data_IF_588720252819
#
_entry.id   IF_588720252819
#
_cell.length_a   1.000
_cell.length_b   1.000
_cell.length_c   1.000
_cell.angle_alpha   90.00
_cell.angle_beta   90.00
_cell.angle_gamma   90.00
#
_symmetry.space_group_name_H-M   'P 1'
#
loop_
_entity.id
_entity.type
_entity.pdbx_description
1 polymer ?
#
# COMPACT_ATOMS: atom_id res chain seq x y z
N UNK A 1 37.28 36.61 -15.86
CA UNK A 1 36.16 37.15 -14.44
C UNK A 1 34.70 36.49 -14.90
N UNK A 2 34.23 35.72 -14.00
CA UNK A 2 32.98 34.74 -14.17
C UNK A 2 32.09 35.60 -13.45
N UNK A 3 30.60 36.05 -13.73
CA UNK A 3 29.67 35.32 -12.99
C UNK A 3 28.68 36.13 -13.92
N UNK A 4 27.54 35.91 -14.63
CA UNK A 4 25.96 35.36 -14.55
C UNK A 4 25.01 37.03 -14.12
N UNK A 5 23.97 36.93 -15.02
CA UNK A 5 23.59 36.01 -16.01
C UNK A 5 22.03 35.51 -15.03
N UNK A 6 21.04 35.80 -15.34
CA UNK A 6 19.50 35.60 -14.96
C UNK A 6 19.20 35.93 -13.82
N UNK A 7 18.04 36.69 -14.02
CA UNK A 7 16.76 36.68 -14.22
C UNK A 7 15.68 38.00 -14.47
N UNK A 8 15.25 38.02 -15.87
CA UNK A 8 14.09 38.17 -16.21
C UNK A 8 12.48 37.56 -15.81
N UNK A 9 11.89 37.51 -14.56
CA UNK A 9 10.94 36.90 -14.78
C UNK A 9 9.33 37.37 -16.00
N UNK A 10 9.99 37.28 -16.90
CA UNK A 10 8.75 37.10 -17.71
C UNK A 10 7.88 35.92 -17.51
N UNK A 11 6.53 35.71 -17.21
CA UNK A 11 6.02 34.55 -18.45
C UNK A 11 4.65 33.77 -17.15
N UNK A 12 4.77 33.77 -16.31
CA UNK A 12 4.27 32.22 -15.82
C UNK A 12 3.07 33.21 -14.31
N UNK A 13 2.94 34.43 -14.28
CA UNK A 13 1.83 34.52 -13.22
C UNK A 13 0.52 34.44 -14.12
N UNK A 14 -0.30 32.91 -14.46
CA UNK A 14 -0.99 33.15 -15.25
C UNK A 14 -2.39 33.22 -14.51
N UNK A 15 -2.57 32.76 -13.05
CA UNK A 15 -3.56 32.49 -12.27
C UNK A 15 -3.04 32.81 -10.96
N UNK A 16 -4.46 33.15 -10.25
CA UNK A 16 -4.50 33.15 -8.87
C UNK A 16 -3.97 32.02 -8.33
N UNK A 17 -4.46 31.15 -9.31
CA UNK A 17 -3.83 29.52 -8.17
C UNK A 17 -2.71 29.48 -8.52
N UNK A 18 -1.56 30.12 -9.26
CA UNK A 18 -0.02 29.76 -9.69
C UNK A 18 0.29 30.96 -8.87
N UNK A 19 0.10 31.71 -8.49
CA UNK A 19 0.96 32.71 -7.41
C UNK A 19 0.37 31.97 -5.58
N UNK A 20 -0.94 31.40 -5.24
CA UNK A 20 -1.12 30.43 -4.16
C UNK A 20 0.02 29.62 -4.16
N UNK A 21 0.28 28.54 -5.11
CA UNK A 21 1.25 27.71 -5.56
C UNK A 21 2.62 28.01 -4.66
N UNK A 22 2.68 28.84 -5.43
CA UNK A 22 4.64 29.86 -5.51
C UNK A 22 4.26 30.11 -3.75
N UNK A 23 3.44 30.72 -3.15
CA UNK A 23 3.62 31.50 -2.37
C UNK A 23 3.39 30.85 -0.94
N UNK A 24 2.47 28.95 -1.21
CA UNK A 24 2.87 27.92 -0.62
C UNK A 24 4.67 27.23 -0.32
N UNK A 25 4.55 26.81 -1.09
CA UNK A 25 6.13 26.41 -1.21
C UNK A 25 7.02 27.50 -0.70
N UNK A 26 7.27 28.66 -1.23
CA UNK A 26 7.73 29.35 -0.17
C UNK A 26 7.93 29.30 1.28
N UNK A 27 7.12 29.79 1.78
CA UNK A 27 6.31 29.57 3.05
C UNK A 27 6.47 28.68 3.89
N UNK A 28 6.25 27.23 3.33
CA UNK A 28 6.74 25.64 3.94
C UNK A 28 8.05 25.64 3.81
N UNK A 29 9.25 25.95 2.53
CA UNK A 29 10.34 25.63 2.70
C UNK A 29 11.29 26.85 3.77
N UNK A 30 10.35 27.93 3.59
CA UNK A 30 11.27 29.18 4.49
C UNK A 30 10.64 28.87 6.06
N UNK A 31 9.50 28.30 6.36
CA UNK A 31 9.75 27.95 7.67
C UNK A 31 10.58 27.03 8.42
N UNK A 32 10.45 26.07 8.01
CA UNK A 32 11.76 24.87 8.45
C UNK A 32 13.02 25.64 8.25
N UNK A 33 13.69 26.30 7.04
CA UNK A 33 14.87 27.27 7.92
C UNK A 33 14.51 28.45 9.05
N UNK A 34 13.98 29.27 9.14
CA UNK A 34 13.21 29.51 10.47
C UNK A 34 13.48 28.68 11.39
N UNK A 35 12.78 28.00 11.24
CA UNK A 35 13.17 26.58 12.56
C UNK A 35 14.93 26.20 12.83
N UNK A 36 14.98 26.68 11.72
CA UNK A 36 16.96 25.80 11.88
C UNK A 36 17.98 27.03 11.92
N UNK A 37 17.20 28.51 12.24
CA UNK A 37 18.07 29.45 12.61
C UNK A 37 18.36 29.87 11.69
N UNK A 38 18.15 30.24 10.17
CA UNK A 38 18.27 30.69 8.61
C UNK A 38 17.45 32.28 8.78
N UNK A 39 17.48 32.69 9.49
CA UNK A 39 17.05 34.12 9.77
C UNK A 39 16.83 34.89 8.43
N UNK A 40 17.63 34.65 7.09
CA UNK A 40 17.62 35.36 5.57
C UNK A 40 16.76 35.22 4.92
N UNK A 41 15.95 34.32 5.57
CA UNK A 41 14.55 33.91 4.19
C UNK A 41 13.21 34.41 5.26
N UNK A 42 13.29 35.25 6.50
CA UNK A 42 12.37 35.88 6.84
C UNK A 42 11.50 36.61 6.49
N UNK A 43 12.01 37.25 5.62
CA UNK A 43 10.85 38.94 4.57
C UNK A 43 10.08 38.10 3.71
N UNK A 44 10.88 37.03 3.05
CA UNK A 44 10.29 35.99 2.12
C UNK A 44 8.77 34.89 2.55
N UNK A 45 9.21 34.57 3.70
CA UNK A 45 8.42 33.78 4.51
C UNK A 45 7.17 34.62 4.97
N UNK A 46 7.01 36.09 5.17
CA UNK A 46 6.41 36.88 5.85
C UNK A 46 5.58 37.27 5.20
N UNK A 47 6.07 37.91 3.67
CA UNK A 47 5.39 38.17 2.63
C UNK A 47 4.98 37.07 2.04
N UNK A 48 5.14 35.71 1.63
CA UNK A 48 4.27 34.87 1.16
C UNK A 48 3.25 34.59 2.19
N UNK A 49 3.40 34.76 3.53
CA UNK A 49 2.05 34.36 4.37
C UNK A 49 1.05 35.44 4.47
N UNK A 50 1.74 36.83 4.08
CA UNK A 50 0.75 37.63 4.17
C UNK A 50 0.03 37.24 2.81
N UNK A 51 0.86 37.53 1.60
CA UNK A 51 -0.16 37.04 0.41
C UNK A 51 -1.51 35.80 0.24
N UNK A 52 -0.91 34.78 1.13
CA UNK A 52 -1.73 33.23 1.49
C UNK A 52 -2.84 33.84 1.97
N UNK A 53 -2.85 34.86 3.15
CA UNK A 53 -3.56 35.35 3.89
C UNK A 53 -5.12 36.12 3.13
N UNK A 54 -4.09 36.79 2.03
CA UNK A 54 -5.01 37.08 0.88
C UNK A 54 -5.76 36.78 -0.27
N UNK A 55 -5.37 35.42 -0.35
CA UNK A 55 -5.65 34.56 -1.69
C UNK A 55 -6.01 33.26 -1.17
N UNK A 56 -5.83 33.14 0.30
CA UNK A 56 -6.90 32.02 1.18
C UNK A 56 -8.65 32.51 1.45
N UNK A 57 -9.22 32.33 0.85
CA UNK A 57 -10.25 32.54 1.27
C UNK A 57 -10.90 31.41 2.13
N UNK A 58 -11.01 31.51 3.53
CA UNK A 58 -10.62 30.66 4.54
C UNK A 58 -12.51 29.84 4.29
N UNK A 59 -13.81 30.82 3.80
CA UNK A 59 -14.90 30.42 3.94
C UNK A 59 -15.17 29.75 2.44
N UNK A 60 -14.01 29.73 1.71
CA UNK A 60 -13.78 28.57 0.58
C UNK A 60 -12.92 26.91 1.32
N UNK A 61 -12.41 27.06 2.13
CA UNK A 61 -11.92 25.56 2.95
C UNK A 61 -12.71 24.73 3.15
N UNK A 62 -12.33 23.60 3.15
CA UNK A 62 -13.31 22.42 2.47
C UNK A 62 -13.91 21.96 4.13
N UNK A 63 -13.59 22.54 5.23
CA UNK A 63 -14.12 22.00 6.52
C UNK A 63 -15.08 22.88 6.70
N UNK A 64 -15.45 24.63 5.51
CA UNK A 64 -16.04 25.63 5.88
C UNK A 64 -17.45 25.23 4.62
N UNK A 65 -17.02 24.76 3.71
CA UNK A 65 -17.74 24.61 2.97
C UNK A 65 -19.60 23.44 3.36
N UNK A 66 -20.41 23.53 3.17
CA UNK A 66 -21.83 23.31 3.32
C UNK A 66 -21.53 21.76 2.83
N UNK A 67 -21.70 20.73 3.53
CA UNK A 67 -21.51 19.13 3.23
C UNK A 67 -22.70 19.20 1.76
N UNK A 68 -21.91 18.56 0.87
CA UNK A 68 -22.46 18.18 -0.75
C UNK A 68 -23.23 17.26 -0.56
N UNK A 69 -24.44 16.81 -1.28
CA UNK A 69 -24.79 15.14 -0.88
C UNK A 69 -23.84 15.06 -2.46
N UNK A 70 -24.20 13.69 -2.76
CA UNK A 70 -23.18 13.03 -3.81
C UNK A 70 -24.93 11.56 -4.19
N UNK A 71 -25.74 12.33 -5.25
CA UNK A 71 -26.64 11.38 -5.54
C UNK A 71 -26.62 10.16 -5.99
N UNK A 72 -24.89 10.07 -6.48
CA UNK A 72 -24.87 8.89 -7.10
C UNK A 72 -24.19 7.35 -5.97
N UNK A 73 -25.33 6.96 -6.06
CA UNK A 73 -25.25 5.89 -4.83
C UNK A 73 -24.08 4.71 -5.55
N UNK A 74 -22.55 4.62 -5.03
CA UNK A 74 -21.72 3.99 -5.67
C UNK A 74 -21.78 2.48 -5.85
N UNK A 75 -23.35 1.52 -4.89
CA UNK A 75 -23.92 0.67 -5.01
C UNK A 75 -25.21 0.23 -5.06
N UNK A 76 -25.72 0.68 -6.51
CA UNK A 76 -27.11 1.01 -6.73
C UNK A 76 -27.88 0.12 -6.62
N UNK A 77 -27.79 -1.66 -7.18
CA UNK A 77 -27.73 -2.30 -6.89
C UNK A 77 -28.03 -3.67 -5.42
N UNK A 78 -26.99 -2.65 -4.42
CA UNK A 78 -26.87 -3.63 -3.35
C UNK A 78 -25.34 -4.23 -3.32
N UNK A 79 -25.49 -4.58 -4.42
CA UNK A 79 -24.10 -5.29 -5.24
C UNK A 79 -22.60 -4.82 -4.37
N UNK A 80 -21.89 -5.35 -4.01
CA UNK A 80 -20.13 -4.99 -3.83
C UNK A 80 -19.80 -5.39 -5.14
N UNK A 81 -18.82 -4.74 -5.75
CA UNK A 81 -17.21 -5.28 -6.47
C UNK A 81 -16.07 -4.69 -5.95
N UNK A 82 -15.68 -5.30 -5.24
CA UNK A 82 -14.10 -5.11 -4.29
C UNK A 82 -13.16 -5.85 -4.72
N UNK A 83 -11.76 -5.32 -4.39
CA UNK A 83 -10.81 -6.13 -4.43
C UNK A 83 -10.83 -6.73 -3.17
N UNK A 84 -10.35 -7.60 -2.49
CA UNK A 84 -9.99 -8.38 -1.53
C UNK A 84 -9.28 -6.86 -0.55
N UNK A 85 -8.22 -6.75 -1.20
CA UNK A 85 -6.78 -5.71 -0.83
C UNK A 85 -8.08 -4.44 -0.07
N UNK A 86 -9.16 -3.81 -0.90
CA UNK A 86 -10.28 -3.06 -0.17
C UNK A 86 -10.55 -3.65 0.60
N UNK A 87 -11.43 -4.82 0.84
CA UNK A 87 -11.48 -5.42 1.36
C UNK A 87 -11.12 -5.50 3.31
N UNK A 88 -9.49 -5.58 3.25
CA UNK A 88 -8.48 -5.68 4.05
C UNK A 88 -8.34 -4.18 4.60
N UNK A 89 -8.52 -3.45 3.85
CA UNK A 89 -8.27 -1.75 4.00
C UNK A 89 -9.58 -1.38 4.82
N UNK A 90 -10.52 -1.62 4.54
CA UNK A 90 -11.91 -1.35 5.48
C UNK A 90 -11.85 -2.02 6.84
N UNK A 91 -11.22 -3.47 6.48
CA UNK A 91 -11.29 -4.20 8.30
C UNK A 91 -10.39 -3.36 9.35
N UNK A 92 -8.72 -2.66 8.38
CA UNK A 92 -7.79 -2.16 9.20
C UNK A 92 -8.14 -0.61 9.46
N UNK A 93 -8.86 0.13 8.51
CA UNK A 93 -9.55 1.14 9.08
C UNK A 93 -10.84 1.38 7.61
N UNK A 94 -11.76 1.75 8.50
CA UNK A 94 -13.33 2.15 7.64
C UNK A 94 -13.29 3.61 6.80
N UNK A 95 -12.32 4.84 7.71
CA UNK A 95 -12.29 5.90 6.68
C UNK A 95 -11.02 5.94 5.87
N UNK A 96 -9.89 5.15 6.30
CA UNK A 96 -8.87 5.28 5.00
C UNK A 96 -9.47 4.21 3.89
N UNK A 97 -10.80 3.11 4.13
CA UNK A 97 -11.40 2.87 2.41
C UNK A 97 -11.97 3.36 2.28
N UNK A 98 -12.95 4.71 2.66
CA UNK A 98 -13.73 5.63 2.19
C UNK A 98 -12.48 6.64 1.38
N UNK A 99 -11.43 6.86 1.73
CA UNK A 99 -10.26 7.95 1.03
C UNK A 99 -10.35 7.61 0.04
N UNK A 100 -9.69 5.86 0.16
CA UNK A 100 -8.87 5.33 -1.26
C UNK A 100 -10.22 4.92 -2.29
N UNK A 101 -11.09 4.22 -1.93
CA UNK A 101 -12.03 3.58 -2.61
C UNK A 101 -13.55 4.79 -2.91
N UNK A 102 -14.15 5.13 -2.18
CA UNK A 102 -15.00 6.44 -2.72
C UNK A 102 -14.36 7.49 -3.09
N UNK A 103 -13.82 8.31 -2.71
CA UNK A 103 -12.78 9.54 -3.03
C UNK A 103 -11.90 9.20 -3.70
N UNK A 104 -11.09 8.25 -4.32
CA UNK A 104 -10.31 7.96 -5.09
C UNK A 104 -8.86 8.95 -4.66
N UNK A 105 -8.49 9.07 -3.24
CA UNK A 105 -7.56 9.86 -2.94
C UNK A 105 -5.74 9.52 -3.14
N UNK A 106 -6.07 8.09 -3.04
CA UNK A 106 -4.51 7.76 -2.74
C UNK A 106 -3.88 8.32 -4.13
N UNK A 107 -2.52 8.45 -4.11
CA UNK A 107 -1.64 8.57 -5.22
C UNK A 107 -1.28 7.06 -5.29
N UNK A 108 -1.12 6.51 -5.79
CA UNK A 108 -0.24 5.14 -6.62
C UNK A 108 1.15 5.30 -6.66
N UNK A 109 1.59 6.42 -6.99
CA UNK A 109 3.20 7.06 -6.92
C UNK A 109 3.84 7.44 -5.94
N UNK A 110 3.35 6.92 -4.18
CA UNK A 110 4.08 7.05 -2.83
C UNK A 110 5.19 6.03 -3.20
N UNK A 111 6.78 6.31 -3.06
CA UNK A 111 7.62 5.58 -3.03
C UNK A 111 7.65 3.87 -2.07
N UNK A 112 6.89 4.09 -1.47
CA UNK A 112 6.76 2.64 -0.31
C UNK A 112 5.45 1.94 -1.33
N UNK A 113 4.80 2.58 -1.70
CA UNK A 113 3.84 1.42 -2.60
C UNK A 113 4.81 0.74 -3.37
N UNK A 114 5.59 2.11 -4.61
CA UNK A 114 6.41 1.43 -6.01
C UNK A 114 7.43 0.62 -5.54
N UNK A 115 8.10 0.73 -4.11
CA UNK A 115 8.82 -0.35 -3.41
C UNK A 115 8.28 -1.73 -3.03
N UNK A 116 7.13 -1.64 -2.68
CA UNK A 116 6.33 -2.92 -2.44
C UNK A 116 5.94 -3.73 -3.89
N UNK A 117 5.54 -3.06 -5.03
CA UNK A 117 5.61 -3.49 -6.04
C UNK A 117 6.77 -3.90 -6.75
N UNK A 118 8.03 -3.32 -6.28
CA UNK A 118 9.72 -3.45 -7.45
C UNK A 118 9.54 -5.17 -6.29
N UNK A 119 9.78 -5.49 -5.27
CA UNK A 119 9.68 -6.27 -3.96
C UNK A 119 8.91 -7.69 -4.68
N UNK A 120 7.46 -7.37 -5.39
CA UNK A 120 6.84 -8.50 -5.32
C UNK A 120 7.38 -8.71 -7.00
N UNK A 121 7.70 -7.83 -7.56
CA UNK A 121 8.08 -8.30 -8.71
C UNK A 121 10.01 -8.61 -9.01
N UNK A 122 10.49 -8.43 -8.19
CA UNK A 122 11.59 -9.30 -7.81
C UNK A 122 11.73 -10.97 -7.00
N UNK A 123 10.73 -11.10 -6.67
CA UNK A 123 10.42 -12.37 -6.13
C UNK A 123 9.96 -13.21 -7.22
N UNK A 124 8.77 -12.01 -8.37
CA UNK A 124 8.05 -13.03 -9.37
C UNK A 124 9.00 -13.70 -10.23
N UNK A 125 10.04 -12.56 -10.80
CA UNK A 125 10.99 -12.80 -11.56
C UNK A 125 11.74 -13.43 -11.15
N UNK A 126 12.38 -13.50 -10.31
CA UNK A 126 13.39 -14.95 -9.62
C UNK A 126 12.82 -16.37 -9.55
N UNK A 127 11.64 -16.18 -8.94
CA UNK A 127 10.88 -17.68 -9.64
C UNK A 127 10.55 -18.26 -11.00
N UNK A 128 10.24 -17.73 -11.91
CA UNK A 128 9.92 -17.04 -13.23
C UNK A 128 11.33 -18.18 -14.51
N UNK A 129 12.37 -16.50 -13.86
CA UNK A 129 13.08 -16.30 -15.18
C UNK A 129 13.96 -18.06 -15.10
N UNK A 130 14.43 -18.85 -16.09
CA UNK A 130 15.30 -19.89 -15.97
C UNK A 130 16.74 -19.88 -16.56
N UNK A 131 16.99 -18.02 -16.82
CA UNK A 131 18.27 -17.61 -16.92
C UNK A 131 18.84 -17.03 -15.38
N UNK A 132 18.51 -16.79 -13.98
CA UNK A 132 18.61 -16.32 -13.03
C UNK A 132 19.20 -17.78 -11.84
N UNK A 133 19.70 -17.23 -11.92
CA UNK A 133 20.58 -18.44 -10.62
C UNK A 133 19.59 -18.96 -9.52
N UNK A 134 20.16 -19.63 -9.03
CA UNK A 134 18.64 -19.94 -7.79
C UNK A 134 19.58 -19.51 -6.44
N UNK A 135 20.40 -18.60 -6.07
CA UNK A 135 20.91 -18.31 -5.07
C UNK A 135 21.06 -16.80 -4.90
N UNK A 136 21.37 -16.49 -3.88
CA UNK A 136 21.95 -15.06 -3.19
C UNK A 136 22.28 -13.88 -4.11
N UNK A 137 23.50 -14.86 -5.03
CA UNK A 137 23.82 -13.63 -5.71
C UNK A 137 22.94 -13.20 -7.23
N UNK A 138 22.33 -14.80 -7.58
CA UNK A 138 21.32 -14.38 -8.15
C UNK A 138 19.89 -13.23 -8.29
N UNK A 139 19.22 -13.24 -6.83
CA UNK A 139 18.68 -12.19 -6.53
C UNK A 139 19.23 -11.33 -6.28
N UNK A 140 20.22 -11.26 -5.70
CA UNK A 140 21.06 -9.68 -5.94
C UNK A 140 21.15 -8.72 -7.31
N UNK A 141 21.54 -9.74 -8.55
CA UNK A 141 21.68 -9.49 -9.95
C UNK A 141 20.29 -9.02 -10.13
N UNK A 142 19.53 -9.85 -10.32
CA UNK A 142 18.11 -9.21 -10.36
C UNK A 142 17.64 -8.31 -9.51
N UNK A 143 17.77 -7.39 -8.31
CA UNK A 143 17.51 -6.61 -7.91
C UNK A 143 18.44 -5.69 -8.48
N UNK A 144 19.31 -5.73 -9.22
CA UNK A 144 20.51 -5.02 -9.74
C UNK A 144 19.67 -4.24 -11.34
N UNK A 145 18.91 -5.66 -11.93
CA UNK A 145 18.46 -5.28 -12.99
C UNK A 145 17.03 -4.35 -13.14
N UNK A 146 16.21 -4.85 -12.02
CA UNK A 146 14.90 -3.89 -11.51
C UNK A 146 15.16 -3.18 -11.33
N UNK A 147 15.69 -2.83 -10.40
CA UNK A 147 15.62 -1.43 -9.79
C UNK A 147 15.71 0.02 -10.46
N UNK A 148 15.22 0.63 -10.00
CA UNK A 148 15.10 2.40 -10.77
C UNK A 148 14.83 3.78 -9.61
N UNK A 149 15.93 3.70 -9.73
CA UNK A 149 15.85 5.19 -9.05
C UNK A 149 15.26 6.46 -9.15
N UNK A 150 14.31 6.19 -10.04
CA UNK A 150 13.58 7.02 -10.70
C UNK A 150 12.15 6.62 -9.76
N UNK A 151 11.64 6.17 -8.67
CA UNK A 151 10.83 5.20 -8.53
C UNK A 151 11.05 6.32 -6.94
N UNK A 152 12.14 6.72 -6.77
CA UNK A 152 12.12 7.61 -5.05
C UNK A 152 12.19 9.14 -5.68
N UNK A 153 11.95 9.93 -4.38
CA UNK A 153 12.05 11.17 -4.75
C UNK A 153 13.40 11.93 -4.86
N UNK A 154 14.85 11.09 -4.30
CA UNK A 154 15.65 11.43 -3.71
C UNK A 154 16.97 10.15 -4.31
N UNK A 155 17.75 10.57 -4.98
CA UNK A 155 18.91 9.67 -5.11
C UNK A 155 19.40 8.97 -3.84
N UNK A 156 19.71 10.07 -2.76
CA UNK A 156 20.26 9.29 -1.48
C UNK A 156 19.01 8.08 -0.91
N UNK A 157 17.90 8.28 -1.07
CA UNK A 157 17.05 7.30 -0.62
C UNK A 157 16.82 6.07 -1.29
N UNK A 158 17.16 6.30 -2.32
CA UNK A 158 17.11 5.48 -3.23
C UNK A 158 18.66 4.21 -3.19
N UNK A 159 19.53 5.20 -2.95
CA UNK A 159 20.74 4.16 -2.20
C UNK A 159 20.18 3.03 -1.46
N UNK A 160 19.98 4.08 -0.38
CA UNK A 160 19.63 3.82 1.06
C UNK A 160 18.54 2.31 0.89
N UNK A 161 17.76 2.49 0.16
CA UNK A 161 16.44 1.27 0.05
C UNK A 161 17.03 0.57 -1.06
N UNK A 162 18.44 0.67 -1.70
CA UNK A 162 18.27 -0.35 -2.72
C UNK A 162 19.76 -1.43 -1.72
N UNK A 163 20.39 -1.00 -0.83
CA UNK A 163 20.78 -1.47 0.77
C UNK A 163 20.24 -2.18 1.33
N UNK A 164 18.95 -2.19 1.76
CA UNK A 164 18.04 -2.33 2.38
C UNK A 164 17.37 -3.73 1.82
N UNK A 165 16.71 -3.59 0.58
CA UNK A 165 16.65 -4.70 -0.29
C UNK A 165 17.79 -5.49 -0.35
N UNK A 166 18.93 -5.45 -0.54
CA UNK A 166 20.16 -6.13 -0.50
C UNK A 166 20.18 -7.18 0.36
N UNK A 167 20.17 -6.62 1.72
CA UNK A 167 20.16 -7.33 3.39
C UNK A 167 18.80 -7.99 3.59
N UNK A 168 17.72 -7.78 3.14
CA UNK A 168 16.43 -8.38 3.36
C UNK A 168 16.53 -9.82 2.29
N UNK A 169 16.63 -9.12 1.31
CA UNK A 169 16.33 -10.77 -0.14
C UNK A 169 17.71 -11.55 0.82
N UNK A 170 18.68 -11.25 1.20
CA UNK A 170 20.15 -12.24 1.18
C UNK A 170 19.72 -13.03 2.57
N UNK A 171 18.81 -12.29 3.69
CA UNK A 171 18.27 -12.75 4.83
C UNK A 171 17.11 -13.73 4.78
N UNK A 172 15.96 -13.32 3.66
CA UNK A 172 15.07 -14.56 3.06
C UNK A 172 15.44 -15.66 2.36
N UNK A 173 16.38 -15.57 1.56
CA UNK A 173 17.56 -16.66 1.53
C UNK A 173 17.34 -17.69 1.62
N UNK A 174 18.07 -17.79 3.04
CA UNK A 174 18.08 -18.83 3.99
C UNK A 174 17.22 -19.24 4.34
N UNK A 175 15.48 -18.80 4.02
CA UNK A 175 14.51 -19.77 4.10
C UNK A 175 14.11 -19.84 3.20
N UNK A 176 14.35 -19.94 1.96
CA UNK A 176 13.52 -20.33 0.44
C UNK A 176 13.79 -21.80 0.52
N UNK A 177 13.00 -22.80 0.04
CA UNK A 177 13.94 -24.03 -0.38
C UNK A 177 15.01 -24.41 -1.04
N UNK A 178 15.45 -25.41 -0.39
CA UNK A 178 16.58 -25.81 -0.65
C UNK A 178 17.06 -25.61 -2.26
N UNK A 179 15.89 -26.58 -3.20
CA UNK A 179 15.52 -25.91 -4.67
C UNK A 179 14.78 -25.18 -5.09
N UNK A 180 14.93 -24.59 -6.46
CA UNK A 180 13.46 -24.13 -6.53
C UNK A 180 12.15 -24.97 -6.75
N UNK A 181 11.25 -24.53 -6.33
CA UNK A 181 10.29 -25.39 -5.79
C UNK A 181 9.33 -25.41 -7.16
N UNK A 182 8.59 -26.24 -7.57
CA UNK A 182 7.42 -27.20 -8.60
C UNK A 182 6.62 -25.76 -8.50
N UNK A 183 6.93 -24.55 -9.62
CA UNK A 183 6.08 -23.35 -9.71
C UNK A 183 5.04 -23.93 -10.90
N UNK A 184 3.40 -23.66 -9.73
CA UNK A 184 2.18 -24.09 -10.45
C UNK A 184 1.49 -22.59 -11.62
N UNK A 185 1.77 -21.47 -10.63
CA UNK A 185 1.65 -20.20 -11.05
C UNK A 185 2.27 -19.20 -10.06
N UNK A 186 2.29 -18.05 -10.89
CA UNK A 186 2.69 -16.54 -10.27
C UNK A 186 1.52 -15.62 -10.64
N UNK A 187 1.16 -14.55 -9.92
CA UNK A 187 0.18 -13.64 -9.98
C UNK A 187 -0.94 -14.24 -10.53
N UNK A 188 -1.26 -15.13 -9.90
CA UNK A 188 -2.85 -16.49 -10.34
C UNK A 188 -3.83 -14.93 -9.82
N UNK A 189 -4.41 -14.39 -10.71
CA UNK A 189 -5.75 -13.75 -10.88
C UNK A 189 -7.00 -14.69 -10.41
N UNK A 190 -8.33 -14.49 -9.50
CA UNK A 190 -9.25 -15.40 -9.29
C UNK A 190 -10.42 -13.98 -9.05
N UNK A 191 -11.49 -14.26 -9.47
CA UNK A 191 -12.89 -13.39 -9.15
C UNK A 191 -13.16 -14.84 -8.66
N UNK A 192 -14.49 -14.38 -7.73
CA UNK A 192 -15.17 -15.05 -7.08
C UNK A 192 -16.84 -14.35 -6.91
N UNK A 193 -17.68 -14.49 -6.61
CA UNK A 193 -18.98 -14.39 -6.17
C UNK A 193 -19.18 -15.18 -4.69
N UNK A 194 -20.10 -14.23 -3.73
CA UNK A 194 -20.35 -14.79 -2.81
C UNK A 194 -21.61 -14.02 -2.42
N UNK A 195 -22.69 -14.72 -2.64
CA UNK A 195 -24.10 -14.50 -2.18
C UNK A 195 -24.43 -12.59 -3.04
N UNK A 196 -23.97 -12.61 -3.97
CA UNK A 196 -24.20 -11.74 -5.13
C UNK A 196 -23.31 -10.45 -5.51
N UNK A 197 -22.07 -10.23 -4.28
CA UNK A 197 -21.17 -9.41 -4.02
C UNK A 197 -20.13 -10.22 -5.05
N UNK A 198 -18.70 -9.48 -5.51
CA UNK A 198 -18.09 -9.99 -5.99
C UNK A 198 -16.85 -9.69 -6.03
N UNK A 199 -15.90 -10.78 -5.27
CA UNK A 199 -14.32 -10.59 -4.95
C UNK A 199 -13.35 -10.64 -5.80
N UNK A 200 -12.48 -9.93 -6.49
CA UNK A 200 -11.36 -9.91 -6.91
C UNK A 200 -10.12 -9.97 -6.35
N UNK A 201 -9.32 -11.05 -6.90
CA UNK A 201 -7.57 -10.81 -6.18
C UNK A 201 -6.62 -11.40 -7.24
N UNK A 202 -5.41 -11.70 -6.43
CA UNK A 202 -4.23 -12.29 -6.96
C UNK A 202 -3.33 -12.81 -6.18
N UNK A 203 -2.97 -14.06 -6.11
CA UNK A 203 -2.25 -15.42 -5.51
C UNK A 203 -0.85 -14.91 -6.49
N UNK A 204 0.26 -14.21 -5.27
CA UNK A 204 1.37 -13.96 -5.88
C UNK A 204 2.44 -15.05 -5.76
N UNK A 205 2.00 -16.59 -5.89
CA UNK A 205 2.98 -17.55 -6.32
C UNK A 205 2.04 -18.89 -5.47
N UNK A 206 1.88 -19.62 -6.34
CA UNK A 206 1.59 -21.19 -6.21
C UNK A 206 2.32 -22.08 -6.49
N UNK A 207 2.90 -23.07 -5.43
CA UNK A 207 3.74 -24.23 -5.69
C UNK A 207 2.87 -25.60 -5.36
N UNK A 208 3.42 -26.75 -6.32
CA UNK A 208 2.99 -27.33 -5.66
C UNK A 208 4.14 -28.17 -4.51
N UNK A 209 3.43 -29.00 -3.84
CA UNK A 209 3.99 -29.88 -2.87
C UNK A 209 4.37 -31.48 -3.37
N UNK A 210 4.35 -31.78 -2.41
CA UNK A 210 4.75 -33.54 -2.43
C UNK A 210 2.80 -34.25 -1.90
N UNK A 211 2.74 -35.26 -2.97
CA UNK A 211 1.28 -35.66 -3.02
C UNK A 211 0.07 -34.94 -4.23
N UNK A 212 0.76 -34.42 -4.45
CA UNK A 212 0.02 -33.32 -5.47
C UNK A 212 -1.07 -32.14 -4.55
N UNK A 213 -0.80 -32.11 -3.21
CA UNK A 213 -0.82 -30.60 -2.41
C UNK A 213 -0.08 -29.28 -3.20
N UNK A 214 -0.91 -28.13 -2.81
CA UNK A 214 -0.59 -26.59 -3.16
C UNK A 214 0.03 -25.60 -2.15
N UNK A 215 0.98 -25.02 -2.30
CA UNK A 215 0.83 -23.80 -1.05
C UNK A 215 0.53 -22.47 -1.85
N UNK A 216 -0.16 -21.34 -1.13
CA UNK A 216 -0.11 -20.42 -1.98
C UNK A 216 0.43 -19.30 -0.91
N UNK A 217 1.47 -18.25 -1.73
CA UNK A 217 1.98 -17.44 -0.86
C UNK A 217 1.94 -16.26 -1.47
N UNK A 218 1.73 -15.51 0.24
CA UNK A 218 1.62 -13.49 -0.33
C UNK A 218 2.51 -13.20 0.02
N UNK A 219 3.31 -12.64 -0.93
CA UNK A 219 5.11 -11.44 -0.62
C UNK A 219 4.49 -10.41 0.14
N UNK A 220 4.76 -9.99 1.51
CA UNK A 220 4.69 -9.10 2.36
C UNK A 220 6.02 -7.78 2.11
N UNK A 221 6.10 -6.65 1.82
CA UNK A 221 7.73 -5.38 1.65
C UNK A 221 7.59 -5.14 3.51
N UNK A 222 6.48 -5.37 4.42
CA UNK A 222 6.71 -4.59 5.45
C UNK A 222 8.17 -5.21 6.27
N UNK A 223 8.77 -4.48 6.83
CA UNK A 223 9.61 -5.66 7.83
C UNK A 223 9.27 -5.75 8.98
N UNK A 224 8.22 -5.87 9.29
CA UNK A 224 7.48 -6.55 10.59
C UNK A 224 6.76 -7.65 10.50
N UNK A 225 7.17 -8.97 10.53
CA UNK A 225 5.67 -9.27 10.30
C UNK A 225 4.96 -9.60 11.19
N UNK A 226 3.79 -10.13 10.93
CA UNK A 226 2.80 -10.31 11.79
C UNK A 226 3.20 -11.07 12.85
N UNK A 227 2.40 -11.88 14.05
CA UNK A 227 2.68 -12.83 14.79
C UNK A 227 2.31 -14.17 14.15
N UNK A 228 2.54 -15.84 14.79
CA UNK A 228 2.09 -16.58 14.34
C UNK A 228 0.15 -17.05 14.07
N UNK A 229 -0.24 -16.19 15.67
CA UNK A 229 -1.60 -16.32 15.99
C UNK A 229 -1.85 -15.21 15.06
N UNK A 230 -2.08 -13.80 14.50
CA UNK A 230 -2.47 -12.93 13.95
C UNK A 230 -2.23 -13.65 12.81
N UNK A 231 -1.55 -14.26 11.91
CA UNK A 231 -1.61 -14.56 10.52
C UNK A 231 -2.63 -15.74 10.69
N UNK A 232 -2.75 -16.36 11.28
CA UNK A 232 -3.33 -17.82 11.45
C UNK A 232 -5.11 -17.44 11.37
N UNK A 233 -5.30 -15.98 11.65
CA UNK A 233 -6.73 -15.28 11.81
C UNK A 233 -6.64 -14.18 10.47
N UNK A 234 -6.02 -14.13 10.01
CA UNK A 234 -5.66 -12.86 9.25
C UNK A 234 -6.72 -12.79 8.02
N UNK A 235 -7.49 -12.27 7.26
CA UNK A 235 -8.45 -12.32 6.53
C UNK A 235 -8.21 -12.39 4.97
N UNK A 236 -6.99 -11.78 5.14
CA UNK A 236 -7.03 -11.49 3.59
C UNK A 236 -5.95 -12.99 3.10
N UNK A 237 -5.64 -13.97 4.33
CA UNK A 237 -5.08 -15.39 3.55
C UNK A 237 -6.48 -16.53 3.35
N UNK A 238 -7.30 -15.76 4.49
CA UNK A 238 -9.01 -16.66 4.76
C UNK A 238 -9.48 -16.51 3.35
N UNK A 239 -9.46 -15.47 2.62
CA UNK A 239 -9.84 -14.91 1.10
C UNK A 239 -9.05 -15.95 0.16
N UNK A 240 -8.07 -16.23 0.42
CA UNK A 240 -7.61 -16.90 -0.57
C UNK A 240 -8.01 -18.85 -0.03
N UNK A 241 -8.52 -19.00 0.85
CA UNK A 241 -9.35 -20.30 1.41
C UNK A 241 -10.66 -20.15 0.06
N UNK A 242 -11.72 -19.07 0.82
CA UNK A 242 -12.83 -18.95 -0.71
C UNK A 242 -12.55 -18.91 -1.73
N UNK A 243 -11.77 -18.18 -2.18
CA UNK A 243 -11.00 -17.85 -3.56
C UNK A 243 -11.22 -19.49 -4.21
N UNK A 244 -10.01 -20.33 -3.52
CA UNK A 244 -10.21 -21.47 -4.21
C UNK A 244 -11.34 -22.50 -4.07
N UNK A 245 -12.09 -22.45 -2.98
CA UNK A 245 -13.56 -23.03 -2.86
C UNK A 245 -14.66 -22.46 -3.81
N UNK A 246 -14.17 -21.56 -4.24
CA UNK A 246 -15.35 -20.36 -5.06
C UNK A 246 -15.52 -20.05 -6.12
N UNK A 247 -13.69 -19.55 -6.55
CA UNK A 247 -13.62 -19.36 -7.73
C UNK A 247 -13.24 -20.25 -9.45
N UNK A 248 -13.76 -20.29 -10.31
CA UNK A 248 -13.57 -20.98 -11.64
C UNK A 248 -12.35 -21.31 -11.87
N UNK A 249 -11.77 -19.74 -11.61
CA UNK A 249 -9.99 -19.36 -11.90
C UNK A 249 -9.32 -20.48 -11.11
N UNK A 250 -9.37 -20.76 -9.99
CA UNK A 250 -9.04 -21.44 -9.31
C UNK A 250 -8.99 -22.91 -8.84
N UNK A 251 -10.03 -23.19 -10.16
CA UNK A 251 -10.73 -25.01 -9.86
C UNK A 251 -9.80 -26.05 -9.91
N UNK A 252 -8.74 -25.97 -10.42
CA UNK A 252 -7.54 -26.61 -10.55
C UNK A 252 -6.88 -27.14 -9.33
N UNK A 253 -6.73 -26.01 -8.47
CA UNK A 253 -6.17 -26.01 -6.82
C UNK A 253 -7.23 -26.66 -5.51
N UNK A 254 -8.61 -26.30 -5.94
CA UNK A 254 -9.77 -26.91 -4.84
C UNK A 254 -9.15 -28.38 -4.37
N UNK A 255 -9.62 -28.26 -3.16
CA UNK A 255 -9.35 -29.15 -2.24
C UNK A 255 -8.09 -29.51 -1.89
N UNK A 256 -6.71 -29.06 -2.87
CA UNK A 256 -5.45 -29.28 -2.91
C UNK A 256 -4.54 -28.46 -2.20
N UNK A 257 -5.01 -27.34 -1.60
CA UNK A 257 -4.41 -26.35 -0.75
C UNK A 257 -4.24 -27.16 0.87
N UNK A 258 -2.80 -27.25 1.06
CA UNK A 258 -2.13 -27.31 2.28
C UNK A 258 -2.24 -26.10 3.54
N UNK A 259 -1.51 -25.09 2.46
CA UNK A 259 -1.14 -24.27 3.91
C UNK A 259 -1.25 -22.77 2.49
N UNK A 260 -1.79 -22.21 3.39
CA UNK A 260 -1.72 -19.89 2.86
C UNK A 260 -0.89 -19.91 3.52
N UNK A 261 0.05 -19.18 3.06
CA UNK A 261 1.28 -18.20 3.99
C UNK A 261 1.78 -16.52 3.68
N UNK A 262 2.01 -15.54 4.62
CA UNK A 262 2.49 -14.67 4.52
C UNK A 262 3.96 -14.68 4.37
N UNK A 263 4.43 -14.37 3.50
CA UNK A 263 6.55 -14.19 3.55
C UNK A 263 6.94 -12.90 3.27
N UNK A 264 7.12 -12.32 4.74
CA UNK A 264 7.89 -10.83 4.24
C UNK A 264 9.27 -10.71 3.93
N UNK A 265 9.00 -10.10 3.23
CA UNK A 265 10.66 -9.91 2.88
C UNK A 265 11.32 -8.56 3.94
N UNK A 266 12.14 -9.03 5.18
CA UNK A 266 11.94 -8.81 5.65
C UNK A 266 13.52 -9.41 6.17
N UNK A 267 14.51 -8.64 7.38
CA UNK A 267 16.08 -9.12 7.68
C UNK A 267 16.03 -9.32 9.28
N UNK A 268 14.29 -9.11 9.72
CA UNK A 268 14.02 -9.67 11.07
C UNK A 268 13.32 -10.48 10.91
N UNK A 269 13.53 -11.56 12.42
CA UNK A 269 12.71 -12.87 12.79
C UNK A 269 12.56 -13.96 11.90
N UNK A 270 11.37 -14.85 11.84
CA UNK A 270 11.03 -15.71 11.06
C UNK A 270 10.50 -15.05 9.72
N UNK A 271 10.64 -15.03 8.42
CA UNK A 271 9.93 -14.42 7.32
C UNK A 271 8.27 -14.88 6.74
N UNK A 272 8.27 -16.61 7.65
CA UNK A 272 6.90 -17.37 6.42
C UNK A 272 6.36 -17.26 8.20
N UNK A 273 4.77 -16.86 7.56
CA UNK A 273 3.38 -17.50 8.64
C UNK A 273 2.23 -18.00 7.96
N UNK A 274 2.08 -18.83 8.64
CA UNK A 274 1.27 -19.72 8.09
C UNK A 274 0.21 -19.87 8.34
N UNK A 275 -1.19 -19.92 7.70
CA UNK A 275 -2.85 -20.12 7.82
C UNK A 275 -3.04 -21.50 7.37
N UNK A 276 -2.97 -22.71 7.86
CA UNK A 276 -3.98 -23.95 7.67
C UNK A 276 -5.67 -24.01 6.75
N UNK A 277 -5.96 -24.00 6.31
CA UNK A 277 -7.19 -24.45 5.63
C UNK A 277 -8.36 -25.36 6.34
N UNK A 278 -9.27 -24.68 6.65
CA UNK A 278 -10.39 -25.79 7.38
C UNK A 278 -11.60 -25.42 7.04
N UNK A 279 -12.97 -25.92 6.69
CA UNK A 279 -13.80 -25.79 7.14
C UNK A 279 -14.60 -24.56 7.85
N UNK A 280 -13.83 -24.40 9.60
CA UNK A 280 -14.27 -23.69 10.47
C UNK A 280 -13.75 -22.60 9.72
N UNK A 281 -12.72 -22.29 9.58
CA UNK A 281 -12.18 -20.85 8.94
C UNK A 281 -12.59 -20.57 7.83
N UNK A 282 -12.96 -21.48 6.79
CA UNK A 282 -13.69 -20.58 5.62
C UNK A 282 -14.91 -20.19 5.37
N UNK A 283 -15.87 -20.61 7.02
CA UNK A 283 -16.67 -20.14 7.38
C UNK A 283 -17.01 -19.02 8.09
N UNK A 284 -15.88 -18.58 8.97
CA UNK A 284 -15.16 -17.56 9.84
C UNK A 284 -15.47 -16.30 8.81
N UNK A 285 -14.29 -17.01 7.56
CA UNK A 285 -14.31 -15.75 6.50
C UNK A 285 -15.47 -14.80 5.78
N UNK A 286 -16.59 -15.81 5.61
CA UNK A 286 -17.64 -15.61 5.04
C UNK A 286 -18.36 -14.60 5.80
N UNK A 287 -18.31 -14.99 7.01
CA UNK A 287 -19.19 -14.17 7.76
C UNK A 287 -18.35 -12.66 7.97
N UNK A 288 -16.92 -12.69 7.87
CA UNK A 288 -16.23 -11.78 8.57
C UNK A 288 -16.24 -10.65 7.02
N UNK A 289 -16.64 -11.63 6.04
CA UNK A 289 -16.41 -10.56 4.53
C UNK A 289 -17.84 -10.25 4.21
N UNK A 290 -18.98 -10.51 4.53
CA UNK A 290 -20.57 -10.23 4.86
C UNK A 290 -20.38 -9.48 5.81
N UNK A 291 -20.35 -9.08 6.90
CA UNK A 291 -20.46 -7.69 8.01
C UNK A 291 -19.74 -6.95 7.27
N UNK A 292 -18.58 -6.59 6.84
CA UNK A 292 -17.88 -5.56 6.28
C UNK A 292 -18.57 -5.19 4.87
N UNK A 293 -19.14 -5.99 4.36
CA UNK A 293 -20.29 -5.30 3.33
C UNK A 293 -21.17 -4.97 3.66
N UNK A 294 -22.33 -5.89 4.31
CA UNK A 294 -23.21 -4.74 5.16
C UNK A 294 -23.15 -3.45 5.64
N UNK A 295 -21.66 -3.41 6.32
CA UNK A 295 -21.36 -1.67 7.21
C UNK A 295 -20.90 -0.92 5.28
N UNK A 296 -20.17 -1.57 4.62
CA UNK A 296 -19.81 -0.43 3.57
C UNK A 296 -21.20 -0.13 2.74
N UNK A 297 -22.05 -1.03 1.99
CA UNK A 297 -23.51 -0.05 1.92
C UNK A 297 -23.89 0.02 3.06
N UNK A 298 -23.90 0.38 3.87
CA UNK A 298 -24.50 1.07 4.61
C UNK A 298 -23.84 2.14 5.12
N UNK A 299 -23.08 2.83 4.20
CA UNK A 299 -21.73 3.92 4.62
C UNK A 299 -20.70 4.22 5.64
N UNK A 300 -20.83 2.64 6.71
CA UNK A 300 -20.25 3.44 7.84
C UNK A 300 -18.70 3.30 8.06
N UNK A 301 -18.28 4.60 8.04
CA UNK A 301 -17.06 5.18 7.73
C UNK A 301 -16.64 5.22 9.07
N UNK A 302 -16.17 4.84 10.23
CA UNK A 302 -15.46 5.25 11.06
C UNK A 302 -14.26 5.47 11.28
N UNK A 303 -13.78 6.95 11.32
CA UNK A 303 -12.07 7.11 11.61
C UNK A 303 -11.79 6.34 12.91
N UNK A 304 -11.71 4.91 13.28
CA UNK A 304 -11.24 3.40 13.84
C UNK A 304 -10.72 2.63 13.51
N UNK A 305 -9.27 2.84 13.35
CA UNK A 305 -8.00 1.71 12.87
C UNK A 305 -8.00 0.59 14.28
N UNK A 306 -7.56 -0.50 13.22
CA UNK A 306 -7.53 -1.93 14.24
C UNK A 306 -6.33 -1.67 15.13
N UNK A 307 -5.50 -1.13 14.35
CA UNK A 307 -4.38 -0.47 15.67
C UNK A 307 -4.23 1.03 15.03
N UNK A 308 -3.77 1.45 16.34
CA UNK A 308 -3.43 3.40 16.50
C UNK A 308 -1.96 3.59 16.09
N UNK A 309 -1.34 2.36 15.96
CA UNK A 309 -0.17 2.87 15.15
C UNK A 309 -0.25 2.66 13.90
N UNK A 310 -1.31 2.65 12.70
CA UNK A 310 -1.50 2.51 11.58
C UNK A 310 -1.54 4.45 11.57
N UNK A 311 -2.08 5.09 12.59
CA UNK A 311 -2.56 6.56 12.46
C UNK A 311 -1.29 7.25 11.86
N UNK A 312 -0.20 6.63 12.33
CA UNK A 312 1.18 7.63 11.88
C UNK A 312 1.65 7.39 10.98
N UNK A 313 1.30 6.44 10.22
CA UNK A 313 2.09 6.59 8.74
C UNK A 313 1.05 6.65 7.68
N UNK A 314 -0.23 6.90 8.22
CA UNK A 314 -0.86 6.96 7.22
C UNK A 314 -1.20 8.18 6.57
N UNK A 315 -1.31 8.10 5.27
CA UNK A 315 -1.08 9.39 4.00
C UNK A 315 -2.51 10.32 4.35
N UNK A 316 -3.27 9.86 4.72
CA UNK A 316 -4.78 10.96 5.11
C UNK A 316 -4.50 10.98 6.04
N UNK A 317 -3.31 11.73 7.14
CA UNK A 317 -3.55 12.10 8.31
C UNK A 317 -4.13 13.76 8.47
N UNK A 318 -3.49 14.29 7.50
CA UNK A 318 -4.52 15.71 7.48
C UNK A 318 -5.80 15.79 7.15
N UNK A 319 -6.64 14.74 6.45
CA UNK A 319 -7.44 14.84 5.97
C UNK A 319 -8.44 13.88 7.15
N UNK A 320 -7.97 13.10 8.27
CA UNK A 320 -8.83 12.02 9.03
C UNK A 320 -9.35 13.14 10.33
N UNK A 321 -10.99 12.81 10.47
CA UNK A 321 -11.30 13.63 11.45
C UNK A 321 -10.76 13.47 12.98
N UNK A 322 -10.09 12.47 12.92
CA UNK A 322 -9.36 11.37 14.16
C UNK A 322 -8.30 10.93 13.68
N UNK A 323 -6.92 11.61 14.79
CA UNK A 323 -5.56 11.34 14.57
C UNK A 323 -4.96 10.48 16.20
N UNK A 324 -5.06 8.77 15.95
CA UNK A 324 -4.28 8.70 17.41
C UNK A 324 -2.95 8.53 17.33
N UNK A 325 -2.61 9.02 18.16
CA UNK A 325 -0.53 9.45 18.29
C UNK A 325 -0.29 10.44 18.43
N UNK A 326 1.26 10.68 18.29
CA UNK A 326 1.73 11.84 18.59
C UNK A 326 1.73 12.73 16.89
N UNK A 327 1.30 14.20 17.43
CA UNK A 327 1.18 14.49 15.75
C UNK A 327 2.71 15.13 15.59
N UNK A 328 3.43 14.60 14.53
CA UNK A 328 4.78 15.06 14.51
C UNK A 328 4.84 16.76 13.66
N UNK A 329 5.76 16.68 14.90
CA UNK A 329 6.19 18.13 14.63
C UNK A 329 6.94 18.36 13.26
N UNK A 330 6.42 18.41 12.03
CA UNK A 330 7.66 18.40 11.16
C UNK A 330 7.58 19.87 10.39
#
# INVERSE_FOLDING_TARGET
>A
MASSGYTQLEGYVGSSKNAEVVCRSICNGGLIRLGQGDWSVADQVLVSAYVLTGLADPDRWWVNLPPTSNQNHPHPEGALSSSYSSVQTYKSCPMRYKFDTHFSLSDPRGPYIARGNLYHRIMEEFFRRRDCSYSVEGLRSLIDQLWDDAIFDFKPMAIEQKRDAYQKFSSIFAYLPPRKPRLLALEKKFKFALEGHVFRGRIDQINELDGGQVELIDYKSTSTPLSDDRAAQDLQLGIYLLATSLSDDLRDYRDRVASMSYFFITDKGRPRREQNPSPQRETEVREEILDIVAKILAEEFPAQPESTWECNTCEYQYLCPRKYGPRNNW
#
